data_IF_901901287784
#
_entry.id   IF_901901287784
#
_cell.length_a   1.000
_cell.length_b   1.000
_cell.length_c   1.000
_cell.angle_alpha   90.00
_cell.angle_beta   90.00
_cell.angle_gamma   90.00
#
_symmetry.space_group_name_H-M   'P 1'
#
loop_
_entity.id
_entity.type
_entity.pdbx_description
1 polymer ?
#
# COMPACT_ATOMS: atom_id res chain seq x y z
N UNK A 1 -17.74 -6.68 -0.15
CA UNK A 1 -17.56 -5.98 -1.19
C UNK A 1 -16.27 -5.71 -1.65
N UNK A 2 -16.57 -5.57 -2.69
CA UNK A 2 -14.80 -5.46 -3.26
C UNK A 2 -14.38 -3.88 -3.25
N UNK A 3 -13.02 -4.08 -2.79
CA UNK A 3 -12.56 -2.56 -2.56
C UNK A 3 -12.33 -2.09 -4.04
N UNK A 4 -12.66 -0.70 -4.18
CA UNK A 4 -12.28 0.55 -4.89
C UNK A 4 -11.57 0.30 -6.16
N UNK A 5 -11.72 0.16 -7.32
CA UNK A 5 -10.52 0.17 -7.89
C UNK A 5 -9.06 0.45 -8.04
N UNK A 6 -9.49 2.19 -7.84
CA UNK A 6 -8.22 2.99 -7.69
C UNK A 6 -7.37 2.14 -6.44
N UNK A 7 -8.32 1.50 -5.50
CA UNK A 7 -7.11 1.20 -4.24
C UNK A 7 -6.48 -0.25 -5.35
N UNK A 8 -7.18 -0.84 -5.52
CA UNK A 8 -5.96 -2.26 -6.49
C UNK A 8 -5.45 -2.05 -7.90
N UNK A 9 -5.76 -0.61 -8.49
CA UNK A 9 -4.86 -0.13 -9.25
C UNK A 9 -3.64 0.58 -8.99
N UNK A 10 -4.01 0.95 -7.40
CA UNK A 10 -2.60 1.77 -6.52
C UNK A 10 -1.98 0.19 -5.94
N UNK A 11 -2.41 -0.63 -5.59
CA UNK A 11 -1.20 -1.99 -5.24
C UNK A 11 -0.70 -2.27 -6.38
N UNK A 12 -1.01 -2.72 -7.88
CA UNK A 12 -0.56 -3.14 -8.74
C UNK A 12 0.42 -2.04 -9.09
N UNK A 13 0.24 -1.11 -9.58
CA UNK A 13 1.06 -0.17 -9.54
C UNK A 13 2.29 -0.13 -9.02
N UNK A 14 2.07 0.01 -7.38
CA UNK A 14 3.12 -0.24 -6.58
C UNK A 14 4.07 -1.44 -6.52
N UNK A 15 3.37 -2.39 -7.04
CA UNK A 15 4.10 -4.27 -7.33
C UNK A 15 5.08 -4.49 -8.21
N UNK A 16 4.53 -3.37 -9.23
CA UNK A 16 4.82 -3.32 -10.76
C UNK A 16 6.54 -1.95 -10.74
N UNK A 17 6.53 -1.68 -9.55
CA UNK A 17 7.09 0.05 -8.91
C UNK A 17 7.17 0.68 -10.04
N UNK A 18 5.85 0.74 -9.95
CA UNK A 18 5.18 1.93 -11.45
C UNK A 18 4.64 2.94 -10.83
N UNK A 19 5.80 4.04 -10.14
CA UNK A 19 5.56 5.13 -9.69
C UNK A 19 5.09 6.38 -9.89
N UNK A 20 4.82 6.82 -11.32
CA UNK A 20 4.05 7.37 -12.13
C UNK A 20 2.68 7.11 -11.61
N UNK A 21 2.15 5.64 -12.59
CA UNK A 21 0.81 5.36 -12.32
C UNK A 21 0.68 5.63 -11.17
N UNK A 22 1.51 4.90 -9.91
CA UNK A 22 0.90 5.37 -8.23
C UNK A 22 0.49 6.71 -8.27
N UNK A 23 0.96 7.59 -8.73
CA UNK A 23 1.41 8.96 -8.44
C UNK A 23 -0.34 9.49 -9.06
N UNK A 24 -0.58 8.86 -10.12
CA UNK A 24 -1.76 9.22 -11.13
C UNK A 24 -3.18 9.09 -10.19
N UNK A 25 -3.14 8.19 -8.97
CA UNK A 25 -4.12 7.55 -8.19
C UNK A 25 -4.74 8.24 -7.08
N UNK A 26 -3.61 9.09 -6.88
CA UNK A 26 -3.60 9.70 -4.98
C UNK A 26 -4.01 11.56 -5.33
N UNK A 27 -4.45 12.15 -4.37
CA UNK A 27 -4.23 13.16 -4.51
C UNK A 27 -3.28 14.27 -4.25
N UNK A 28 -3.56 15.15 -4.10
CA UNK A 28 -2.32 16.42 -4.50
C UNK A 28 -1.70 16.35 -2.92
N UNK A 29 -2.27 16.22 -2.08
CA UNK A 29 -2.12 16.35 -0.91
C UNK A 29 -2.74 14.90 0.22
N UNK A 30 -2.15 14.19 -0.36
CA UNK A 30 -2.60 12.72 -0.26
C UNK A 30 -1.24 12.53 1.11
N UNK A 31 -1.28 12.06 1.86
CA UNK A 31 -0.56 11.41 3.22
C UNK A 31 -0.36 9.77 3.02
N UNK A 32 1.28 9.52 3.23
CA UNK A 32 1.25 8.58 3.59
C UNK A 32 2.59 8.14 4.76
N UNK A 33 1.59 7.42 6.04
CA UNK A 33 2.23 6.97 6.93
C UNK A 33 2.71 5.41 6.97
N UNK A 34 3.95 5.17 7.09
CA UNK A 34 4.40 3.89 7.40
C UNK A 34 4.63 3.28 8.73
N UNK A 35 4.94 2.15 9.23
CA UNK A 35 5.64 1.75 10.12
C UNK A 35 6.69 2.81 10.98
N UNK A 36 6.70 2.67 12.44
CA UNK A 36 7.84 3.77 12.47
C UNK A 36 7.79 4.46 12.61
N UNK A 37 6.54 5.38 12.47
CA UNK A 37 6.32 6.49 12.66
C UNK A 37 6.96 7.44 11.18
N UNK A 38 7.37 6.28 10.81
CA UNK A 38 7.52 6.80 8.85
C UNK A 38 6.98 8.06 8.09
N UNK A 39 6.74 9.14 7.86
CA UNK A 39 5.93 9.60 6.70
C UNK A 39 6.75 10.46 5.60
N UNK A 40 6.06 9.26 4.42
CA UNK A 40 6.51 10.25 3.23
C UNK A 40 6.47 11.41 2.35
N UNK A 41 6.72 12.04 1.71
CA UNK A 41 6.42 13.51 0.74
C UNK A 41 4.62 12.88 0.40
N UNK A 42 4.06 14.14 0.74
CA UNK A 42 2.55 14.23 0.31
C UNK A 42 2.56 14.16 -1.04
N UNK A 43 1.01 13.76 -1.59
CA UNK A 43 1.04 13.52 -2.57
C UNK A 43 1.81 12.67 -3.99
N UNK A 44 1.80 13.25 -4.63
CA UNK A 44 2.48 11.81 -5.71
C UNK A 44 3.61 11.71 -6.10
N UNK A 45 4.44 12.87 -5.22
CA UNK A 45 5.48 12.44 -4.81
C UNK A 45 5.92 11.17 -3.32
N UNK A 46 4.70 10.85 -2.93
CA UNK A 46 4.52 10.30 -1.75
C UNK A 46 4.26 8.96 -2.23
N UNK A 47 3.19 8.92 -3.58
CA UNK A 47 3.01 7.70 -4.20
C UNK A 47 4.60 7.13 -5.18
N UNK A 48 5.50 8.08 -5.43
CA UNK A 48 6.74 7.30 -6.34
C UNK A 48 7.76 7.00 -5.25
N UNK A 49 8.08 7.60 -4.29
CA UNK A 49 8.36 7.18 -3.13
C UNK A 49 8.26 5.72 -2.45
N UNK A 50 6.85 5.89 -2.21
CA UNK A 50 6.58 4.36 -1.93
C UNK A 50 6.74 3.03 -2.55
N UNK A 51 6.32 3.09 -3.72
CA UNK A 51 6.78 2.09 -5.23
C UNK A 51 8.18 1.93 -5.11
N UNK A 52 8.78 3.57 -5.19
CA UNK A 52 10.91 3.40 -5.11
C UNK A 52 10.70 2.55 -3.87
N UNK A 53 10.71 2.53 -2.97
CA UNK A 53 10.93 1.39 -1.94
C UNK A 53 10.53 0.14 -1.99
N UNK A 54 9.81 0.00 -2.55
CA UNK A 54 9.41 -1.45 -2.96
C UNK A 54 10.10 -1.89 -4.15
N UNK A 55 10.82 -1.02 -5.01
CA UNK A 55 11.25 -1.23 -6.08
C UNK A 55 12.59 -2.13 -5.86
N UNK A 56 13.82 -1.54 -4.48
CA UNK A 56 14.58 -2.08 -4.08
C UNK A 56 14.64 -3.48 -3.98
N UNK A 57 15.12 -4.16 -4.64
CA UNK A 57 15.14 -5.54 -4.38
C UNK A 57 16.55 -6.05 -4.70
N UNK A 58 17.26 -7.05 -4.08
CA UNK A 58 18.68 -7.77 -4.34
C UNK A 58 18.80 -8.58 -5.40
N UNK A 59 18.21 -8.07 -6.90
CA UNK A 59 18.16 -9.04 -7.75
C UNK A 59 16.94 -9.79 -8.01
N UNK A 60 16.04 -9.71 -6.88
CA UNK A 60 14.52 -10.76 -6.72
C UNK A 60 13.84 -10.08 -7.74
N UNK A 61 12.35 -10.24 -7.31
CA UNK A 61 10.97 -9.69 -8.05
C UNK A 61 10.62 -9.12 -6.97
N UNK A 62 10.29 -8.48 -6.03
CA UNK A 62 9.27 -7.72 -5.66
C UNK A 62 7.91 -7.88 -6.40
N UNK A 63 6.83 -8.30 -5.48
CA UNK A 63 5.54 -8.28 -5.34
C UNK A 63 4.74 -7.92 -3.90
N UNK A 64 4.08 -7.28 -4.28
CA UNK A 64 2.73 -6.30 -3.33
C UNK A 64 1.28 -6.87 -3.41
N UNK A 65 0.40 -7.88 -2.86
CA UNK A 65 -0.72 -8.20 -3.22
C UNK A 65 -1.70 -7.64 -2.45
N UNK A 66 -2.48 -6.94 -3.14
CA UNK A 66 -4.01 -7.26 -2.16
C UNK A 66 -4.50 -8.23 -1.70
N UNK A 67 -4.56 -8.93 -0.03
CA UNK A 67 -5.38 -10.13 0.23
C UNK A 67 -6.70 -9.95 0.14
N UNK A 68 -7.17 -9.14 1.29
CA UNK A 68 -8.55 -8.40 1.80
C UNK A 68 -8.75 -7.51 1.26
N UNK A 69 -9.67 -7.05 1.51
CA UNK A 69 -10.42 -5.72 2.05
C UNK A 69 -11.70 -5.44 1.96
N UNK A 70 -11.65 -4.57 3.50
CA UNK A 70 -13.17 -4.12 3.91
C UNK A 70 -13.19 -2.66 4.07
N UNK A 71 -14.39 -2.25 4.13
CA UNK A 71 -14.99 -1.04 4.12
C UNK A 71 -15.39 -0.99 5.89
N UNK A 72 -14.22 0.38 6.12
CA UNK A 72 -14.06 0.21 7.55
C UNK A 72 -15.54 2.11 7.92
N UNK A 73 -15.46 2.45 6.66
CA UNK A 73 -16.80 3.84 7.31
C UNK A 73 -16.43 4.39 5.36
N UNK A 74 -17.32 5.11 4.93
CA UNK A 74 -17.77 5.53 3.57
C UNK A 74 -16.89 5.92 2.96
N UNK A 75 -15.88 6.33 3.46
CA UNK A 75 -14.48 6.77 2.68
C UNK A 75 -12.81 5.96 3.25
N UNK A 76 -13.24 5.15 3.84
CA UNK A 76 -11.78 4.57 4.56
C UNK A 76 -12.03 2.98 4.07
N UNK A 77 -11.10 2.32 4.06
CA UNK A 77 -10.94 0.29 3.68
C UNK A 77 -9.91 0.36 4.11
N UNK A 78 -10.16 -0.96 4.87
CA UNK A 78 -9.12 -1.75 6.10
C UNK A 78 -8.31 -2.99 4.72
N UNK A 79 -7.49 -3.01 4.44
CA UNK A 79 -6.94 -4.13 3.27
C UNK A 79 -5.80 -5.02 4.47
N UNK A 80 -5.47 -6.14 3.70
CA UNK A 80 -4.59 -6.73 3.89
C UNK A 80 -3.23 -6.78 2.79
N UNK A 81 -2.15 -6.60 2.97
CA UNK A 81 -1.09 -6.52 1.78
C UNK A 81 0.24 -7.41 2.00
N UNK A 82 0.34 -8.37 0.82
CA UNK A 82 1.08 -9.15 1.64
C UNK A 82 2.22 -8.15 0.65
N UNK A 83 3.45 -8.72 1.11
CA UNK A 83 5.04 -7.93 0.44
C UNK A 83 5.65 -9.28 0.44
N UNK A 84 6.49 -9.49 -0.57
CA UNK A 84 7.46 -10.66 -0.83
C UNK A 84 8.02 -10.59 -2.35
N UNK A 85 9.67 -11.24 -1.68
CA UNK A 85 10.12 -10.55 -3.10
C UNK A 85 10.71 -12.21 -3.47
N UNK A 86 10.83 -12.61 -4.79
CA UNK A 86 11.19 -14.15 -5.06
C UNK A 86 12.37 -13.69 -6.12
N UNK A 87 13.73 -14.66 -5.49
CA UNK A 87 14.85 -14.72 -6.26
C UNK A 87 14.18 -15.79 -7.44
N UNK A 88 14.29 -15.49 -8.89
CA UNK A 88 13.75 -16.06 -9.65
C UNK A 88 14.65 -17.22 -10.11
N UNK A 89 15.99 -16.76 -9.90
CA UNK A 89 17.37 -17.85 -10.05
C UNK A 89 17.29 -19.01 -9.21
N UNK A 90 16.73 -19.36 -7.94
CA UNK A 90 16.67 -20.01 -7.03
C UNK A 90 15.47 -20.08 -6.32
N UNK A 91 14.10 -19.49 -6.88
CA UNK A 91 12.78 -19.56 -6.36
C UNK A 91 12.68 -19.49 -5.33
N UNK A 92 14.01 -19.02 -4.22
CA UNK A 92 13.76 -18.78 -2.94
C UNK A 92 13.16 -17.25 -2.74
N UNK A 93 12.40 -17.21 -1.68
CA UNK A 93 12.01 -16.31 -0.83
C UNK A 93 12.66 -15.05 0.09
N UNK A 94 13.07 -14.23 -0.69
CA UNK A 94 13.90 -13.25 0.55
C UNK A 94 13.17 -12.89 1.77
N UNK A 95 11.88 -12.50 1.47
CA UNK A 95 10.66 -12.11 2.34
C UNK A 95 9.49 -12.05 2.19
N UNK A 96 8.68 -12.38 2.81
CA UNK A 96 6.85 -12.77 2.79
C UNK A 96 6.47 -12.17 4.09
N UNK A 97 5.57 -11.22 3.79
CA UNK A 97 4.98 -10.96 5.13
C UNK A 97 3.71 -9.65 4.89
N UNK A 98 2.98 -9.58 5.44
CA UNK A 98 1.56 -9.22 5.36
C UNK A 98 1.57 -7.97 6.37
N UNK A 99 0.66 -7.09 5.83
CA UNK A 99 0.70 -5.92 6.72
C UNK A 99 -0.93 -5.47 6.53
N UNK A 100 -1.28 -4.60 7.67
CA UNK A 100 -2.24 -3.46 7.61
C UNK A 100 -2.18 -2.39 6.68
N UNK A 101 -3.33 -2.52 5.75
CA UNK A 101 -3.34 -0.98 5.19
C UNK A 101 -4.51 -0.11 5.26
N UNK A 102 -4.73 1.19 5.76
CA UNK A 102 -5.57 1.55 6.22
C UNK A 102 -5.88 2.59 4.99
N UNK A 103 -6.52 2.69 3.87
CA UNK A 103 -6.90 3.69 2.77
C UNK A 103 -7.71 4.47 2.97
N UNK A 104 -7.68 6.09 2.82
CA UNK A 104 -8.67 7.30 2.98
C UNK A 104 -8.79 7.34 1.19
N UNK A 105 -10.46 7.64 0.90
CA UNK A 105 -10.59 7.90 -0.35
C UNK A 105 -11.21 9.39 -0.23
N UNK A 106 -11.03 9.98 -1.85
CA UNK A 106 -11.50 11.28 -2.07
C UNK A 106 -12.09 11.06 -3.22
N UNK A 107 -12.95 11.30 -3.32
CA UNK A 107 -13.74 10.51 -4.61
C UNK A 107 -13.21 9.34 -5.15
N UNK A 108 -12.58 9.43 -6.17
CA UNK A 108 -11.50 8.69 -7.23
C UNK A 108 -10.39 8.10 -6.57
N UNK A 109 -9.91 8.98 -5.92
CA UNK A 109 -8.57 9.17 -5.61
C UNK A 109 -8.06 8.82 -4.23
N UNK A 110 -6.58 8.18 -3.51
CA UNK A 110 -6.60 8.21 -2.42
C UNK A 110 -6.23 9.73 -1.84
N UNK A 111 -6.44 9.93 -0.86
CA UNK A 111 -6.23 10.86 -0.15
C UNK A 111 -5.20 10.27 1.53
N UNK A 112 -5.23 9.10 1.56
CA UNK A 112 -4.61 8.52 2.92
C UNK A 112 -4.08 7.58 2.70
N UNK A 113 -3.35 7.28 2.45
CA UNK A 113 -2.44 5.42 2.91
C UNK A 113 -1.90 5.37 4.31
N UNK A 114 -2.14 4.80 5.51
CA UNK A 114 -1.41 4.47 6.93
C UNK A 114 -1.41 3.12 6.61
N UNK A 115 0.20 2.52 6.69
CA UNK A 115 0.54 1.26 6.66
C UNK A 115 0.24 0.93 8.17
N UNK A 116 -0.13 -0.33 9.04
CA UNK A 116 0.53 -0.67 10.11
C UNK A 116 1.52 -1.89 10.03
N UNK A 117 2.51 -2.34 10.59
CA UNK A 117 3.25 -3.82 10.79
C UNK A 117 2.34 -5.13 11.17
N UNK A 118 0.56 -5.12 11.47
CA UNK A 118 -0.04 -5.96 11.41
C UNK A 118 -1.42 -5.77 11.22
N UNK A 119 -2.39 -6.62 10.61
CA UNK A 119 -3.84 -6.12 10.24
C UNK A 119 -4.44 -5.99 11.76
N UNK A 120 -4.50 -6.91 12.63
CA UNK A 120 -5.01 -6.47 13.83
C UNK A 120 -4.75 -5.09 14.55
N UNK A 121 -3.31 -4.27 14.06
CA UNK A 121 -2.64 -2.81 14.42
C UNK A 121 -3.80 -2.33 14.11
N UNK A 122 -3.86 -2.57 12.39
CA UNK A 122 -4.79 -1.17 11.39
C UNK A 122 -6.30 -1.41 12.16
N UNK A 123 -6.70 -2.54 12.19
CA UNK A 123 -7.91 -2.95 13.06
C UNK A 123 -8.41 -2.23 13.75
N UNK A 124 -7.06 -2.07 15.01
CA UNK A 124 -7.63 -1.09 16.23
C UNK A 124 -7.29 0.47 15.88
N UNK A 125 -6.52 0.80 15.35
CA UNK A 125 -6.87 2.02 14.43
C UNK A 125 -8.14 2.39 14.53
N UNK A 126 -9.00 1.42 13.32
CA UNK A 126 -10.25 1.93 12.92
C UNK A 126 -11.20 1.82 14.12
N UNK A 127 -10.94 0.97 15.29
CA UNK A 127 -11.75 1.06 16.59
C UNK A 127 -12.07 1.91 17.04
N UNK A 128 -10.51 2.77 17.25
CA UNK A 128 -10.83 4.08 17.85
C UNK A 128 -11.16 5.28 17.50
N UNK A 129 -11.32 4.99 16.31
CA UNK A 129 -12.66 6.35 15.94
C UNK A 129 -13.39 6.68 16.65
#
# INVERSE_FOLDING_TARGET
MEAPSTIRDFVEAVSNADGEAAGLLVTEDATFRLPGDKVLPPGPDGARAFAAQHAESNGGKPSVELVDAESASDDRWLTSLRFSNLFLETGEMSFDFTVGGLFTMDGNRISALEAFPSYEEAVAATSDA
#
